data_IF_666866166827
#
_entry.id   IF_666866166827
#
_cell.length_a   1.000
_cell.length_b   1.000
_cell.length_c   1.000
_cell.angle_alpha   90.00
_cell.angle_beta   90.00
_cell.angle_gamma   90.00
#
_symmetry.space_group_name_H-M   'P 1'
#
loop_
_entity.id
_entity.type
_entity.pdbx_description
1 polymer ?
#
# COMPACT_ATOMS: atom_id res chain seq x y z
N UNK A 1 7.43 17.67 2.39
CA UNK A 1 8.41 16.88 1.87
C UNK A 1 7.78 15.61 1.30
N UNK A 2 7.21 15.32 0.33
CA UNK A 2 7.52 13.87 -0.22
C UNK A 2 7.52 13.98 -2.19
N UNK A 3 8.22 13.29 -2.32
CA UNK A 3 7.61 12.69 -3.77
C UNK A 3 8.91 12.47 -4.55
N UNK A 4 9.13 11.19 -3.83
CA UNK A 4 10.29 10.16 -4.42
C UNK A 4 11.88 10.91 -4.10
N UNK A 5 12.56 10.48 -2.72
CA UNK A 5 13.96 11.03 -2.86
C UNK A 5 14.58 10.79 -4.45
N UNK A 6 15.27 11.40 -4.88
CA UNK A 6 16.28 10.61 -6.42
C UNK A 6 17.08 9.96 -6.21
N UNK A 7 17.14 9.48 -5.27
CA UNK A 7 18.39 8.31 -4.86
C UNK A 7 17.81 7.27 -4.27
N UNK A 8 18.50 5.74 -4.87
CA UNK A 8 18.03 4.67 -4.91
C UNK A 8 16.77 4.63 -5.03
N UNK A 9 16.06 4.72 -5.99
CA UNK A 9 14.63 4.12 -6.58
C UNK A 9 14.69 2.68 -6.99
N UNK A 10 14.02 1.66 -6.25
CA UNK A 10 13.91 0.39 -6.87
C UNK A 10 13.13 0.67 -8.56
N UNK A 11 13.34 -0.55 -9.21
CA UNK A 11 13.12 -0.36 -11.03
C UNK A 11 11.67 -0.92 -10.53
N UNK A 12 10.88 -1.48 -10.19
CA UNK A 12 9.89 -2.00 -9.30
C UNK A 12 8.58 -1.17 -9.32
N UNK A 13 8.91 0.68 -9.13
CA UNK A 13 8.41 1.20 -8.67
C UNK A 13 7.66 1.92 -10.19
N UNK A 14 8.30 1.47 -10.88
CA UNK A 14 8.48 2.34 -12.27
C UNK A 14 6.77 0.87 -13.30
N UNK A 15 5.97 1.98 -13.75
CA UNK A 15 4.87 0.85 -13.72
C UNK A 15 5.65 0.28 -14.81
N UNK A 16 4.86 -1.16 -15.01
CA UNK A 16 5.70 -2.38 -16.24
C UNK A 16 4.83 -1.25 -17.59
N UNK A 17 5.39 -1.66 -18.59
CA UNK A 17 5.31 -0.91 -19.84
C UNK A 17 4.52 -1.75 -20.46
N UNK A 18 3.92 -1.49 -21.74
CA UNK A 18 3.05 -2.67 -22.42
C UNK A 18 3.92 -3.86 -22.74
N UNK A 19 5.42 -3.56 -22.92
CA UNK A 19 6.30 -4.88 -22.56
C UNK A 19 7.38 -4.43 -21.78
N UNK A 20 8.19 -5.64 -21.45
CA UNK A 20 9.01 -5.50 -20.71
C UNK A 20 10.42 -5.10 -21.21
N UNK A 21 10.61 -5.29 -22.26
CA UNK A 21 11.53 -5.04 -23.57
C UNK A 21 11.16 -3.48 -23.42
N UNK A 22 10.02 -2.64 -24.11
CA UNK A 22 10.64 -1.42 -23.68
C UNK A 22 10.41 -0.51 -23.49
N UNK A 23 10.28 -1.19 -21.55
CA UNK A 23 10.31 -0.55 -20.41
C UNK A 23 12.27 -0.13 -20.11
N UNK A 24 13.03 -1.34 -20.48
CA UNK A 24 14.22 -1.66 -20.63
C UNK A 24 14.90 -1.00 -21.62
N UNK A 25 14.09 -0.43 -22.82
CA UNK A 25 14.65 0.37 -23.85
C UNK A 25 14.41 1.70 -23.15
N UNK A 26 13.55 2.02 -22.72
CA UNK A 26 13.58 3.88 -22.21
C UNK A 26 13.76 4.15 -20.74
N UNK A 27 14.11 3.30 -20.19
CA UNK A 27 15.68 3.14 -18.73
C UNK A 27 16.73 3.46 -19.52
N UNK A 28 17.24 2.54 -20.31
CA UNK A 28 18.39 2.61 -21.52
C UNK A 28 18.31 3.87 -21.63
N UNK A 29 17.88 4.48 -22.46
CA UNK A 29 17.60 5.50 -23.17
C UNK A 29 17.79 6.69 -21.87
N UNK A 30 16.95 6.91 -21.08
CA UNK A 30 17.24 8.03 -19.50
C UNK A 30 18.89 7.68 -19.41
N UNK A 31 19.23 6.60 -19.13
CA UNK A 31 20.41 6.18 -18.74
C UNK A 31 22.00 6.55 -19.47
N UNK A 32 21.38 7.00 -21.17
CA UNK A 32 22.58 6.85 -21.96
C UNK A 32 22.45 8.76 -21.90
N UNK A 33 21.17 9.25 -21.88
CA UNK A 33 21.17 11.25 -21.37
C UNK A 33 21.81 11.69 -20.47
N UNK A 34 22.14 10.45 -19.53
CA UNK A 34 22.47 10.39 -17.74
C UNK A 34 21.84 11.15 -17.01
N UNK A 35 20.29 11.04 -17.13
CA UNK A 35 18.99 11.70 -16.33
C UNK A 35 18.86 10.04 -15.25
N UNK A 36 19.50 9.51 -15.77
CA UNK A 36 19.20 7.95 -14.42
C UNK A 36 20.62 7.88 -14.44
N UNK A 37 21.16 7.60 -12.90
CA UNK A 37 22.20 6.32 -13.31
C UNK A 37 21.49 5.10 -12.29
N UNK A 38 22.43 4.42 -13.06
CA UNK A 38 22.12 2.78 -11.79
C UNK A 38 23.29 2.30 -11.07
N UNK A 39 23.01 2.11 -9.46
CA UNK A 39 23.36 1.50 -8.85
C UNK A 39 23.05 0.11 -9.01
N UNK A 40 24.63 -0.41 -8.06
CA UNK A 40 25.11 -1.77 -8.33
C UNK A 40 23.84 -2.68 -7.54
N UNK A 41 22.91 -2.60 -6.88
CA UNK A 41 21.73 -3.34 -6.36
C UNK A 41 20.33 -2.75 -7.24
N UNK A 42 20.84 -2.41 -8.66
CA UNK A 42 19.83 -2.46 -9.92
C UNK A 42 18.81 -1.22 -9.35
N UNK A 43 18.76 -0.39 -8.48
CA UNK A 43 18.18 0.79 -7.96
C UNK A 43 18.79 2.08 -8.82
N UNK A 44 17.87 2.91 -9.40
CA UNK A 44 18.29 4.28 -10.05
C UNK A 44 18.05 5.71 -9.40
N UNK A 45 18.99 6.56 -9.49
CA UNK A 45 19.52 7.56 -9.01
C UNK A 45 18.83 8.33 -10.26
N UNK A 46 17.98 9.80 -10.38
CA UNK A 46 17.74 10.47 -10.98
C UNK A 46 18.41 11.81 -11.10
N UNK A 47 18.83 12.38 -11.83
CA UNK A 47 19.86 13.71 -11.80
C UNK A 47 18.59 14.85 -11.17
N UNK A 48 19.63 15.40 -10.23
CA UNK A 48 18.86 16.39 -9.64
C UNK A 48 18.18 17.38 -10.44
N UNK A 49 18.54 17.91 -11.61
CA UNK A 49 18.40 19.15 -12.40
C UNK A 49 16.77 18.40 -12.97
N UNK A 50 16.46 17.10 -13.73
CA UNK A 50 15.63 16.55 -13.99
C UNK A 50 14.32 16.22 -12.85
N UNK A 51 14.90 15.69 -11.49
CA UNK A 51 14.04 16.09 -10.22
C UNK A 51 13.45 17.21 -9.72
N UNK A 52 14.10 18.14 -10.07
CA UNK A 52 13.33 19.66 -9.89
C UNK A 52 12.76 20.22 -11.08
N UNK A 53 12.69 19.82 -12.42
CA UNK A 53 11.79 19.84 -13.44
C UNK A 53 10.75 19.09 -13.40
N UNK A 54 10.57 17.86 -13.38
CA UNK A 54 9.55 17.36 -12.94
C UNK A 54 8.54 17.29 -11.92
N UNK A 55 9.22 17.69 -10.84
CA UNK A 55 8.74 18.26 -9.64
C UNK A 55 7.98 19.61 -10.12
N UNK A 56 8.43 20.65 -10.77
CA UNK A 56 7.83 21.71 -10.64
C UNK A 56 6.94 21.73 -11.77
N UNK A 57 7.06 20.63 -12.78
CA UNK A 57 6.01 20.49 -14.17
C UNK A 57 4.70 19.56 -13.31
N UNK A 58 5.04 18.32 -12.19
CA UNK A 58 4.08 18.23 -11.78
C UNK A 58 3.35 18.94 -10.80
N UNK A 59 3.97 19.94 -10.40
CA UNK A 59 2.83 20.86 -9.40
C UNK A 59 1.86 21.58 -10.16
N UNK A 60 2.46 21.86 -11.60
CA UNK A 60 1.57 22.95 -12.36
C UNK A 60 0.67 21.96 -13.15
N UNK A 61 0.62 20.52 -13.59
CA UNK A 61 0.18 19.60 -14.31
C UNK A 61 -1.53 19.03 -13.38
N UNK A 62 -2.39 18.58 -14.00
CA UNK A 62 -3.74 17.77 -13.06
C UNK A 62 -2.95 16.41 -12.45
N UNK A 63 -2.41 16.67 -11.32
CA UNK A 63 -1.38 15.66 -10.75
C UNK A 63 -2.33 14.22 -10.16
N UNK A 64 -3.46 14.52 -10.66
CA UNK A 64 -4.98 13.53 -10.36
C UNK A 64 -4.51 12.56 -11.08
N UNK A 65 -4.57 12.45 -12.27
CA UNK A 65 -4.07 11.16 -13.05
C UNK A 65 -3.39 10.25 -13.15
N UNK A 66 -2.00 11.47 -12.52
CA UNK A 66 -0.07 10.22 -12.73
C UNK A 66 -0.57 9.81 -11.30
N UNK A 67 -0.75 10.21 -10.18
CA UNK A 67 -0.90 9.91 -8.80
C UNK A 67 -2.04 8.55 -9.00
N UNK A 68 -3.33 9.12 -9.04
CA UNK A 68 -4.40 7.43 -9.32
C UNK A 68 -3.41 6.23 -9.74
N UNK A 69 -2.76 6.33 -10.88
CA UNK A 69 -1.97 5.42 -11.74
C UNK A 69 -1.10 5.29 -11.06
N UNK A 70 -0.32 5.98 -10.16
CA UNK A 70 0.86 5.38 -9.85
C UNK A 70 0.56 4.55 -8.39
N UNK A 71 -0.21 5.48 -7.50
CA UNK A 71 -0.63 4.71 -6.67
C UNK A 71 -0.96 2.84 -6.75
N UNK A 72 -2.40 3.15 -7.44
CA UNK A 72 -2.21 1.64 -7.82
C UNK A 72 -1.55 0.50 -7.88
N UNK A 73 -0.20 1.01 -8.64
CA UNK A 73 1.22 -0.16 -8.73
C UNK A 73 1.55 0.31 -7.31
N UNK A 74 2.42 0.94 -6.95
CA UNK A 74 2.53 1.21 -5.54
C UNK A 74 1.84 -0.09 -4.47
N UNK A 75 0.38 0.00 -4.43
CA UNK A 75 -0.52 -0.84 -3.83
C UNK A 75 -0.38 -1.78 -4.59
N UNK A 76 0.37 -2.30 -5.83
CA UNK A 76 0.18 -3.70 -6.29
C UNK A 76 1.40 -4.85 -5.34
N UNK A 77 2.50 -4.38 -5.23
CA UNK A 77 3.59 -4.65 -4.85
C UNK A 77 4.20 -4.76 -4.32
N UNK A 78 3.58 -4.66 -2.66
CA UNK A 78 3.31 -4.63 -1.41
C UNK A 78 4.37 -6.15 -0.86
N UNK A 79 5.16 -7.21 -1.04
CA UNK A 79 5.46 -8.08 -0.69
C UNK A 79 6.90 -7.36 -0.56
N UNK A 80 7.82 -6.34 -1.41
CA UNK A 80 9.00 -6.05 -0.82
C UNK A 80 9.35 -4.83 0.27
N UNK A 81 7.94 -4.79 0.69
CA UNK A 81 8.29 -3.10 2.24
C UNK A 81 9.53 -3.29 3.19
N UNK A 82 9.85 -4.67 3.11
CA UNK A 82 10.94 -4.42 4.02
C UNK A 82 11.97 -3.70 3.54
N UNK A 83 12.66 -3.66 2.09
CA UNK A 83 13.79 -3.04 2.04
C UNK A 83 13.57 -1.75 1.98
N UNK A 84 12.68 -1.23 1.06
CA UNK A 84 12.10 0.68 1.02
C UNK A 84 11.40 1.12 2.27
N UNK A 85 11.19 0.72 3.75
CA UNK A 85 10.49 1.09 4.44
C UNK A 85 10.14 2.27 4.90
N UNK A 86 11.46 2.92 5.17
CA UNK A 86 12.05 4.38 5.42
C UNK A 86 11.25 5.29 4.05
N UNK A 87 11.71 4.70 3.25
CA UNK A 87 11.39 6.03 2.20
C UNK A 87 9.79 5.68 1.90
N UNK A 88 9.04 4.42 1.87
CA UNK A 88 7.65 4.39 1.60
C UNK A 88 6.94 4.69 3.19
N UNK A 89 7.32 4.71 4.01
CA UNK A 89 6.87 5.51 5.39
C UNK A 89 7.09 6.94 5.19
N UNK A 90 8.11 8.03 4.19
CA UNK A 90 8.10 9.11 4.42
C UNK A 90 7.15 9.41 3.02
N UNK A 91 7.01 8.60 2.01
CA UNK A 91 5.76 9.62 1.06
C UNK A 91 4.41 8.83 1.84
N UNK A 92 4.28 7.90 2.09
CA UNK A 92 2.68 7.29 2.93
C UNK A 92 2.66 8.81 4.26
N UNK A 93 3.81 8.99 4.80
CA UNK A 93 3.21 10.06 5.99
C UNK A 93 2.96 11.38 5.69
N UNK A 94 3.94 11.84 4.56
CA UNK A 94 3.18 13.14 3.55
C UNK A 94 2.11 13.22 2.94
N UNK A 95 1.52 12.00 2.77
CA UNK A 95 0.23 11.89 2.05
C UNK A 95 -0.80 11.73 3.12
N UNK A 96 -0.39 11.26 4.10
CA UNK A 96 -1.53 11.67 5.40
C UNK A 96 -1.47 12.73 5.67
N UNK A 97 -0.14 13.71 5.93
CA UNK A 97 -0.54 14.65 6.28
C UNK A 97 -1.18 16.04 5.38
N UNK A 98 -1.36 15.69 3.82
CA UNK A 98 -1.94 16.14 2.98
C UNK A 98 -3.43 16.06 2.94
N UNK A 99 -4.19 17.07 3.38
CA UNK A 99 -5.83 17.09 3.42
C UNK A 99 -6.62 17.09 1.89
N UNK A 100 -5.73 17.34 1.28
CA UNK A 100 -5.87 17.48 -0.42
C UNK A 100 -6.10 15.61 -0.58
N UNK A 101 -4.92 15.01 -0.79
CA UNK A 101 -4.79 13.88 -1.18
C UNK A 101 -5.70 12.56 -0.16
N UNK A 102 -6.28 12.92 1.09
CA UNK A 102 -7.25 12.41 1.65
C UNK A 102 -8.16 12.24 1.08
N UNK A 103 -8.89 13.87 0.68
CA UNK A 103 -9.71 13.94 0.08
C UNK A 103 -10.32 13.35 -1.22
N UNK A 104 -8.89 13.13 -2.07
CA UNK A 104 -9.16 12.60 -3.69
C UNK A 104 -9.34 10.97 -3.63
N UNK A 105 -9.03 10.13 -2.34
CA UNK A 105 -9.19 8.39 -2.01
C UNK A 105 -10.42 8.25 -2.17
N UNK A 106 -10.82 7.29 -2.99
CA UNK A 106 -12.12 6.40 -2.77
C UNK A 106 -12.26 6.06 -1.14
N UNK A 107 -13.22 5.68 -0.70
CA UNK A 107 -13.64 4.99 0.64
C UNK A 107 -12.60 4.13 0.49
N UNK A 108 -12.88 2.81 -0.67
CA UNK A 108 -12.07 1.50 -0.59
C UNK A 108 -10.90 2.00 -0.31
N UNK A 109 -9.99 2.66 -1.21
CA UNK A 109 -9.02 3.15 -1.53
C UNK A 109 -8.12 3.80 -0.12
N UNK A 110 -9.01 4.60 0.14
CA UNK A 110 -8.48 5.11 1.86
C UNK A 110 -8.28 3.92 2.15
N UNK A 111 -9.50 3.16 2.38
CA UNK A 111 -8.87 1.82 3.42
C UNK A 111 -7.79 1.30 3.28
N UNK A 112 -7.74 0.97 1.73
CA UNK A 112 -5.98 0.03 1.35
C UNK A 112 -5.21 0.66 1.52
N UNK A 113 -5.03 1.99 1.61
CA UNK A 113 -3.48 2.68 2.02
C UNK A 113 -3.68 2.85 3.22
N UNK A 114 -4.64 3.25 4.30
CA UNK A 114 -4.36 3.12 5.44
C UNK A 114 -3.75 2.00 5.98
N UNK A 115 -4.81 0.57 5.61
CA UNK A 115 -3.95 -0.31 5.93
C UNK A 115 -2.52 -0.91 5.77
N UNK A 116 -2.14 -0.24 4.40
CA UNK A 116 -0.64 -0.49 3.93
C UNK A 116 -0.06 0.60 5.14
N UNK A 117 -0.38 1.38 4.82
CA UNK A 117 0.80 2.42 6.49
C UNK A 117 0.69 1.77 7.74
N UNK A 118 -0.26 1.30 8.27
CA UNK A 118 -0.56 0.36 9.04
C UNK A 118 0.73 -0.74 9.52
N UNK A 119 0.92 -1.59 8.16
CA UNK A 119 1.50 -2.59 7.85
C UNK A 119 3.23 -2.06 7.75
N UNK A 120 3.52 -0.99 7.65
CA UNK A 120 4.29 -0.48 7.46
C UNK A 120 5.35 -0.13 8.80
N UNK A 121 4.16 0.89 9.58
CA UNK A 121 4.11 0.39 11.67
C UNK A 121 4.61 0.05 11.98
N UNK A 122 4.19 -1.42 11.54
CA UNK A 122 4.19 -2.92 12.42
C UNK A 122 5.44 -3.46 12.62
N UNK A 123 6.24 -2.56 11.89
CA UNK A 123 7.58 -3.27 12.13
C UNK A 123 8.48 -3.09 12.60
N UNK A 124 8.05 -2.45 13.96
CA UNK A 124 8.79 -1.57 15.28
C UNK A 124 8.16 -0.54 15.47
N UNK A 125 7.34 0.41 15.11
CA UNK A 125 6.19 1.64 15.69
C UNK A 125 5.03 0.87 15.80
N UNK A 126 4.89 -0.37 16.55
CA UNK A 126 3.53 -1.30 16.96
C UNK A 126 2.26 -0.48 17.29
N UNK A 127 2.49 0.76 18.74
CA UNK A 127 1.45 1.58 18.89
C UNK A 127 1.01 2.48 17.75
N UNK A 128 1.87 2.89 17.19
CA UNK A 128 1.01 3.97 15.94
C UNK A 128 0.45 2.54 14.79
N UNK A 129 1.00 1.44 14.83
CA UNK A 129 0.61 0.55 13.72
C UNK A 129 -1.07 0.35 14.75
N UNK A 130 -1.43 -0.07 15.42
CA UNK A 130 -2.21 -0.41 16.15
C UNK A 130 -3.25 0.28 15.98
N UNK A 131 -3.03 1.51 16.85
CA UNK A 131 -4.06 2.92 16.71
C UNK A 131 -4.99 3.01 15.12
N UNK A 132 -3.59 2.79 14.30
CA UNK A 132 -4.22 3.16 12.72
C UNK A 132 -5.12 1.81 11.95
N UNK A 133 -4.70 0.92 12.44
CA UNK A 133 -5.05 -0.09 12.35
C UNK A 133 -6.73 -0.91 12.82
N UNK A 134 -6.39 -0.32 13.95
CA UNK A 134 -8.27 0.09 14.62
C UNK A 134 -9.31 0.70 14.06
N UNK A 135 -8.52 1.94 13.91
CA UNK A 135 -9.31 2.86 13.06
C UNK A 135 -9.99 2.46 11.36
N UNK A 136 -9.11 1.81 11.10
CA UNK A 136 -9.55 1.07 9.94
C UNK A 136 -10.08 -0.18 10.11
N UNK A 137 -9.91 -1.06 11.11
CA UNK A 137 -10.77 -2.15 11.27
C UNK A 137 -12.37 -1.70 11.52
N UNK A 138 -12.31 -0.88 12.71
CA UNK A 138 -13.78 -0.19 13.08
C UNK A 138 -14.39 0.49 11.53
N UNK A 139 -13.69 1.12 10.76
CA UNK A 139 -14.22 1.62 9.84
C UNK A 139 -14.56 0.93 8.05
N UNK A 140 -14.06 -0.49 8.26
CA UNK A 140 -14.65 -0.97 7.35
C UNK A 140 -15.91 -2.07 7.92
N UNK A 141 -15.97 -2.51 9.49
CA UNK A 141 -16.77 -3.09 9.62
C UNK A 141 -18.49 -2.13 9.43
N UNK A 142 -18.22 -0.92 10.12
CA UNK A 142 -19.12 -0.14 9.59
C UNK A 142 -19.65 0.13 7.98
N UNK A 143 -18.86 0.45 7.22
CA UNK A 143 -18.86 0.78 5.81
C UNK A 143 -19.12 -0.13 4.74
N UNK A 144 -18.59 -1.29 5.19
CA UNK A 144 -18.31 -2.88 4.38
C UNK A 144 -19.04 -4.48 4.92
N UNK A 145 -19.29 -4.35 5.87
CA UNK A 145 -19.76 -5.25 7.42
C UNK A 145 -18.58 -6.19 7.27
N UNK A 146 -19.01 -6.96 8.45
CA UNK A 146 -17.83 -7.93 9.19
C UNK A 146 -17.52 -9.15 8.15
N UNK A 147 -18.41 -9.26 7.14
CA UNK A 147 -17.76 -10.73 6.63
C UNK A 147 -16.72 -10.26 5.35
N UNK A 148 -16.98 -9.17 5.15
CA UNK A 148 -16.22 -8.12 3.97
C UNK A 148 -14.64 -9.01 4.26
N UNK A 149 -13.29 -9.24 3.06
CA UNK A 149 -12.46 -9.79 3.04
C UNK A 149 -11.57 -8.72 3.52
N UNK A 150 -12.01 -7.39 3.18
CA UNK A 150 -11.30 -6.36 3.52
C UNK A 150 -10.86 -6.16 4.93
N UNK A 151 -12.22 -6.26 5.60
CA UNK A 151 -12.32 -6.04 6.89
C UNK A 151 -11.45 -6.56 7.41
N UNK A 152 -11.82 -8.13 7.58
CA UNK A 152 -10.81 -9.64 7.80
C UNK A 152 -9.76 -9.41 7.55
N UNK A 153 -9.27 -8.86 6.46
CA UNK A 153 -7.87 -8.71 6.56
C UNK A 153 -7.66 -7.32 7.77
N UNK A 154 -8.10 -6.39 7.57
CA UNK A 154 -7.74 -5.51 8.23
C UNK A 154 -7.68 -6.05 10.21
N UNK A 155 -8.47 -6.98 10.66
CA UNK A 155 -8.56 -7.47 12.02
C UNK A 155 -7.23 -8.10 11.41
N UNK A 156 -7.26 -9.20 10.93
CA UNK A 156 -5.71 -10.07 10.87
C UNK A 156 -4.73 -9.28 10.73
N UNK A 157 -4.29 -8.13 10.43
CA UNK A 157 -3.47 -7.64 10.33
C UNK A 157 -3.34 -6.68 11.71
N UNK A 158 -4.12 -6.13 12.36
CA UNK A 158 -4.21 -6.22 14.09
C UNK A 158 -3.59 -7.12 14.56
N UNK A 159 -3.73 -7.93 14.54
CA UNK A 159 -3.90 -9.34 15.62
C UNK A 159 -2.62 -9.29 15.04
N UNK A 160 -1.85 -9.93 13.87
CA UNK A 160 -0.47 -9.85 13.75
C UNK A 160 0.34 -8.20 14.45
N UNK A 161 0.00 -7.50 14.70
CA UNK A 161 0.68 -5.91 15.10
C UNK A 161 0.73 -6.28 17.25
N UNK A 162 -0.63 -7.14 17.27
CA UNK A 162 -0.86 -7.46 18.58
C UNK A 162 0.07 -8.80 18.78
N UNK A 163 0.47 -9.73 18.48
CA UNK A 163 1.37 -10.57 18.12
C UNK A 163 2.90 -10.20 18.44
N UNK A 164 3.41 -9.07 17.69
CA UNK A 164 4.79 -8.46 17.82
C UNK A 164 4.63 -7.88 18.80
N UNK A 165 3.93 -7.56 19.77
CA UNK A 165 3.67 -6.66 20.83
C UNK A 165 4.00 -7.75 22.44
N UNK A 166 3.96 -9.06 21.94
CA UNK A 166 3.90 -9.97 22.64
C UNK A 166 2.20 -10.27 23.30
N UNK A 167 1.00 -9.57 22.86
CA UNK A 167 0.13 -9.44 23.54
C UNK A 167 -0.90 -11.09 22.74
N UNK A 168 -0.51 -11.77 22.47
CA UNK A 168 -1.17 -13.23 22.15
C UNK A 168 -2.11 -13.14 22.90
N UNK A 169 -3.28 -13.12 23.89
CA UNK A 169 -3.84 -13.57 24.30
C UNK A 169 -4.87 -12.89 23.37
N UNK A 170 -5.09 -11.40 22.90
CA UNK A 170 -5.74 -10.32 22.14
C UNK A 170 -5.60 -10.54 20.78
N UNK A 171 -4.66 -10.84 20.22
CA UNK A 171 -4.47 -11.51 18.68
C UNK A 171 -4.96 -13.01 18.31
N UNK A 172 -5.21 -13.45 20.10
CA UNK A 172 -5.96 -14.96 19.71
C UNK A 172 -7.10 -14.85 19.23
N UNK A 173 -7.74 -13.90 20.62
CA UNK A 173 -9.29 -13.21 20.16
C UNK A 173 -9.65 -13.24 18.61
N UNK A 174 -8.96 -12.15 18.89
CA UNK A 174 -9.06 -11.03 16.59
C UNK A 174 -9.20 -12.33 15.68
N UNK A 175 -8.08 -13.21 15.75
CA UNK A 175 -7.76 -14.05 14.79
C UNK A 175 -8.65 -15.59 15.22
N UNK A 176 -9.38 -15.65 16.14
CA UNK A 176 -10.35 -16.34 16.28
C UNK A 176 -11.84 -15.85 15.81
N UNK A 177 -11.87 -14.19 15.81
CA UNK A 177 -13.20 -13.95 15.39
C UNK A 177 -13.22 -14.15 14.02
N UNK A 178 -11.99 -13.75 13.19
CA UNK A 178 -11.90 -13.75 11.70
C UNK A 178 -12.16 -15.18 11.24
N UNK A 179 -11.30 -16.36 11.99
CA UNK A 179 -11.68 -17.74 11.76
C UNK A 179 -13.34 -18.10 11.49
N UNK A 180 -13.50 -17.56 12.63
CA UNK A 180 -15.72 -17.75 12.55
C UNK A 180 -16.37 -17.27 11.86
N UNK A 181 -15.88 -16.10 11.76
CA UNK A 181 -16.29 -14.95 10.33
C UNK A 181 -16.05 -15.99 9.02
N UNK A 182 -15.05 -16.06 8.50
CA UNK A 182 -14.44 -16.77 7.65
C UNK A 182 -15.55 -18.12 7.02
N UNK A 183 -15.63 -19.11 8.55
CA UNK A 183 -16.17 -20.45 8.48
C UNK A 183 -17.78 -20.26 8.04
N UNK A 184 -18.45 -19.45 9.25
CA UNK A 184 -19.88 -18.83 8.46
C UNK A 184 -20.13 -18.48 7.39
N UNK A 185 -19.26 -17.86 6.63
CA UNK A 185 -19.39 -17.78 5.29
C UNK A 185 -19.37 -18.49 4.48
N UNK A 186 -18.02 -19.65 4.66
CA UNK A 186 -18.17 -20.95 4.15
C UNK A 186 -19.64 -21.85 4.10
N UNK A 187 -19.61 -21.97 5.13
CA UNK A 187 -20.82 -23.05 5.19
C UNK A 187 -22.42 -22.67 4.80
N UNK A 188 -22.60 -20.98 5.02
CA UNK A 188 -23.39 -20.53 4.26
C UNK A 188 -24.08 -20.54 3.37
N UNK A 189 -23.16 -20.20 2.04
CA UNK A 189 -22.30 -20.33 0.68
C UNK A 189 -23.38 -21.73 0.59
N UNK A 190 -22.48 -22.71 1.17
CA UNK A 190 -22.99 -24.04 0.85
C UNK A 190 -24.33 -24.70 0.89
N UNK A 191 -24.70 -24.24 2.32
CA UNK A 191 -26.08 -24.11 2.50
C UNK A 191 -27.14 -23.51 1.25
N UNK A 192 -26.78 -22.42 0.99
CA UNK A 192 -27.27 -21.99 -0.34
C UNK A 192 -27.27 -22.59 -1.88
N UNK A 193 -26.38 -22.89 -2.04
CA UNK A 193 -25.98 -24.09 -3.12
C UNK A 193 -26.39 -25.36 -3.27
N UNK A 194 -26.80 -25.94 -2.02
CA UNK A 194 -27.44 -27.11 -1.81
C UNK A 194 -29.35 -26.71 -1.77
N UNK A 195 -29.58 -25.54 -1.76
CA UNK A 195 -31.39 -25.72 -1.83
C UNK A 195 -31.27 -24.76 -3.03
N UNK A 196 -30.80 -24.49 -3.72
CA UNK A 196 -30.75 -23.89 -5.29
C UNK A 196 -30.28 -24.98 -6.46
N UNK A 197 -29.99 -25.80 -6.15
CA UNK A 197 -29.95 -27.51 -7.35
C UNK A 197 -30.76 -28.32 -6.83
N UNK A 198 -31.76 -28.59 -5.90
CA UNK A 198 -32.89 -28.84 -5.87
C UNK A 198 -34.54 -28.70 -6.74
#
# INVERSE_FOLDING_TARGET
MSCIEPKAIPQTFFSPGPSTKQQLEAIGCLISYSFLSRRVDNSLDIHRLVHIATRNWLRNTRLREILQGSNFQIHRNISDCRIYKSRYLEDLTYRMSDSHSRSIMSGLELIMFLTRYGLCLSDGMYFEAELLLTEVAESTEQTLGDEHPSTLSSMGNLASTCRNQRRWTEAEKLCNAVCITRRSWDEGSLATWHQAGS
#
